data_IF_473720035998
#
_entry.id   IF_473720035998
#
_cell.length_a   1.000
_cell.length_b   1.000
_cell.length_c   1.000
_cell.angle_alpha   90.00
_cell.angle_beta   90.00
_cell.angle_gamma   90.00
#
_symmetry.space_group_name_H-M   'P 1'
#
loop_
_entity.id
_entity.type
_entity.pdbx_description
1 polymer ?
#
# COMPACT_ATOMS: atom_id res chain seq x y z
N UNK A 1 1.55 -6.99 -18.00
CA UNK A 1 1.63 -7.35 -16.91
C UNK A 1 1.20 -5.39 -16.32
N UNK A 2 0.13 -5.66 -15.99
CA UNK A 2 -0.07 -4.29 -14.87
C UNK A 2 0.70 -4.63 -13.69
N UNK A 3 1.23 -3.67 -12.87
CA UNK A 3 2.50 -3.88 -11.95
C UNK A 3 1.21 -3.80 -10.67
N UNK A 4 1.04 -4.85 -10.28
CA UNK A 4 0.10 -5.40 -8.92
C UNK A 4 0.69 -4.75 -7.34
N UNK A 5 1.50 -3.86 -7.94
CA UNK A 5 2.44 -3.16 -6.51
C UNK A 5 2.39 -1.81 -6.71
N UNK A 6 1.40 -1.20 -6.69
CA UNK A 6 1.03 0.40 -7.60
C UNK A 6 0.29 0.69 -5.91
N UNK A 7 0.43 1.81 -5.50
CA UNK A 7 0.02 2.84 -4.09
C UNK A 7 -1.13 3.62 -5.40
N UNK A 8 -2.15 3.76 -4.52
CA UNK A 8 -3.29 4.38 -4.82
C UNK A 8 -3.73 5.75 -4.16
N UNK A 9 -2.92 5.90 -3.39
CA UNK A 9 -3.01 7.19 -2.44
C UNK A 9 -3.84 8.57 -3.25
N UNK A 10 -5.00 9.05 -2.49
CA UNK A 10 -6.06 10.15 -3.45
C UNK A 10 -6.35 9.69 -4.36
N UNK A 11 -6.70 8.30 -4.41
CA UNK A 11 -7.62 8.13 -5.82
C UNK A 11 -8.78 7.43 -5.19
N UNK A 12 -9.95 7.25 -6.09
CA UNK A 12 -10.90 7.15 -5.14
C UNK A 12 -11.23 5.37 -5.20
N UNK A 13 -11.89 5.21 -4.57
CA UNK A 13 -12.25 3.07 -4.63
C UNK A 13 -13.04 3.06 -5.59
N UNK A 14 -13.57 3.74 -6.29
CA UNK A 14 -14.76 3.00 -7.47
C UNK A 14 -13.64 3.20 -8.64
N UNK A 15 -12.68 3.53 -8.76
CA UNK A 15 -11.19 4.00 -10.08
C UNK A 15 -10.07 2.87 -9.39
N UNK A 16 -9.93 2.50 -8.37
CA UNK A 16 -9.48 1.33 -7.57
C UNK A 16 -9.96 0.23 -8.42
N UNK A 17 -11.46 0.16 -8.26
CA UNK A 17 -12.39 -1.35 -8.40
C UNK A 17 -12.02 -1.62 -9.49
N UNK A 18 -12.12 -0.43 -10.60
CA UNK A 18 -12.57 -0.34 -11.86
C UNK A 18 -11.25 -0.80 -12.56
N UNK A 19 -10.23 -0.22 -11.95
CA UNK A 19 -8.88 -0.62 -12.30
C UNK A 19 -8.50 -2.16 -12.44
N UNK A 20 -8.71 -2.77 -11.17
CA UNK A 20 -8.35 -4.27 -10.67
C UNK A 20 -9.72 -5.07 -10.73
N UNK A 21 -10.45 -5.05 -11.56
CA UNK A 21 -11.58 -5.57 -11.82
C UNK A 21 -11.27 -7.07 -12.41
N UNK A 22 -10.38 -7.56 -12.94
CA UNK A 22 -10.10 -8.31 -13.56
C UNK A 22 -9.18 -9.33 -12.35
N UNK A 23 -8.36 -8.52 -11.97
CA UNK A 23 -7.25 -8.95 -10.72
C UNK A 23 -8.08 -9.53 -9.37
N UNK A 24 -9.45 -9.12 -9.30
CA UNK A 24 -10.43 -9.76 -8.45
C UNK A 24 -10.10 -8.92 -7.33
N UNK A 25 -10.09 -7.65 -7.13
CA UNK A 25 -10.13 -6.80 -6.13
C UNK A 25 -11.36 -7.06 -5.09
N UNK A 26 -11.34 -7.04 -4.06
CA UNK A 26 -12.38 -7.42 -2.79
C UNK A 26 -12.87 -6.11 -2.13
N UNK A 27 -13.76 -5.73 -2.11
CA UNK A 27 -13.72 -4.42 -0.86
C UNK A 27 -14.87 -5.06 0.70
N UNK A 28 -14.05 -4.42 1.63
CA UNK A 28 -14.73 -5.20 2.99
C UNK A 28 -14.44 -4.07 4.15
N UNK A 29 -14.94 -4.57 5.49
CA UNK A 29 -14.72 -3.58 6.20
C UNK A 29 -14.01 -4.43 7.33
N UNK A 30 -13.37 -3.50 8.16
CA UNK A 30 -12.46 -4.16 9.16
C UNK A 30 -13.21 -3.94 10.15
N UNK A 31 -12.83 -4.77 11.27
CA UNK A 31 -13.28 -4.26 12.59
C UNK A 31 -14.24 -2.97 13.83
N UNK A 32 -13.20 -1.96 12.89
CA UNK A 32 -13.55 -0.99 13.37
C UNK A 32 -14.24 0.10 12.45
N UNK A 33 -15.48 -1.20 11.76
CA UNK A 33 -15.96 -0.10 10.40
C UNK A 33 -15.59 0.32 9.56
N UNK A 34 -13.84 0.29 9.16
CA UNK A 34 -13.15 1.21 8.43
C UNK A 34 -13.39 0.62 6.98
N UNK A 35 -13.52 0.80 5.71
CA UNK A 35 -13.76 0.47 4.57
C UNK A 35 -12.53 0.02 4.07
N UNK A 36 -12.17 -1.19 3.50
CA UNK A 36 -10.97 -1.38 2.55
C UNK A 36 -11.03 -1.92 1.49
N UNK A 37 -10.39 -1.50 0.53
CA UNK A 37 -10.68 -2.74 -0.69
C UNK A 37 -9.18 -3.71 -0.55
N UNK A 38 -8.84 -4.79 -0.95
CA UNK A 38 -8.12 -6.24 -0.99
C UNK A 38 -7.81 -6.71 -2.24
N UNK A 39 -6.25 -6.19 -2.87
CA UNK A 39 -6.18 -7.46 -3.59
C UNK A 39 -5.16 -8.34 -3.49
N UNK A 40 -5.30 -9.34 -3.66
CA UNK A 40 -4.34 -10.28 -3.36
C UNK A 40 -3.91 -10.99 -4.74
N UNK A 41 -2.12 -11.20 -4.24
CA UNK A 41 -1.26 -11.54 -5.64
C UNK A 41 -0.33 -12.36 -4.81
N UNK A 42 -0.17 -13.26 -5.84
CA UNK A 42 0.93 -14.25 -5.94
C UNK A 42 2.14 -14.52 -4.95
N UNK A 43 2.22 -12.86 -4.27
CA UNK A 43 3.93 -12.70 -3.58
C UNK A 43 3.55 -11.51 -2.25
N UNK A 44 2.04 -10.77 -2.40
CA UNK A 44 2.38 -10.07 -1.84
C UNK A 44 0.47 -9.42 -1.46
N UNK A 45 -0.22 -9.40 -0.68
CA UNK A 45 -1.63 -8.42 -0.56
C UNK A 45 -0.89 -6.97 -0.03
N UNK A 46 -2.31 -6.33 -1.13
CA UNK A 46 -2.34 -4.84 -0.91
C UNK A 46 -3.80 -4.50 -0.46
N UNK A 47 -3.51 -3.90 0.37
CA UNK A 47 -4.67 -3.20 1.40
C UNK A 47 -4.90 -1.45 0.97
N UNK A 48 -6.36 -0.49 0.91
CA UNK A 48 -6.46 0.54 0.54
C UNK A 48 -7.86 1.07 1.92
N UNK A 49 -6.96 1.51 2.44
CA UNK A 49 -7.95 2.05 3.21
C UNK A 49 -8.73 3.19 3.05
N UNK A 50 -10.19 3.24 2.93
CA UNK A 50 -11.46 4.53 2.22
C UNK A 50 -11.24 5.27 3.34
N UNK A 51 -11.61 6.45 3.42
CA UNK A 51 -12.19 7.35 4.23
C UNK A 51 -14.04 7.31 3.77
N UNK A 52 -14.57 8.50 4.51
CA UNK A 52 -15.79 8.46 4.04
C UNK A 52 -16.13 9.42 3.38
N UNK A 53 -15.12 9.98 2.41
CA UNK A 53 -15.58 10.22 1.03
C UNK A 53 -14.94 9.59 -0.54
N UNK A 54 -14.64 8.20 0.12
CA UNK A 54 -14.33 7.80 -0.72
C UNK A 54 -13.08 7.54 -1.09
N UNK A 55 -12.34 8.30 -1.00
CA UNK A 55 -10.83 8.27 -1.14
C UNK A 55 -10.11 6.87 -0.44
N UNK A 56 -8.91 6.94 -1.18
CA UNK A 56 -7.94 5.92 -0.56
C UNK A 56 -6.95 6.63 0.27
N UNK A 57 -7.10 6.72 1.46
CA UNK A 57 -5.59 7.47 2.49
C UNK A 57 -4.70 6.31 2.70
N UNK A 58 -4.76 5.34 2.91
CA UNK A 58 -3.52 4.85 3.16
C UNK A 58 -3.55 3.21 2.15
N UNK A 59 -1.99 2.69 1.74
CA UNK A 59 -2.27 1.60 1.03
C UNK A 59 -1.23 0.64 2.03
N UNK A 60 -1.34 -0.10 2.46
CA UNK A 60 -0.07 -1.75 3.07
C UNK A 60 -0.24 -2.33 2.36
N UNK A 61 1.23 -2.67 2.27
CA UNK A 61 1.56 -4.01 1.61
C UNK A 61 2.19 -4.91 2.30
N UNK A 62 1.41 -6.18 2.17
CA UNK A 62 1.94 -7.20 2.70
C UNK A 62 2.69 -8.15 2.14
N UNK A 63 4.19 -8.19 1.90
CA UNK A 63 5.03 -9.46 1.19
C UNK A 63 4.86 -10.67 2.21
N UNK A 64 4.90 -11.50 1.36
CA UNK A 64 4.33 -13.37 1.57
C UNK A 64 5.83 -13.83 2.54
N UNK A 65 6.94 -12.89 2.55
CA UNK A 65 8.37 -13.18 2.97
C UNK A 65 9.00 -12.70 2.71
N UNK A 66 10.72 -12.89 3.56
CA UNK A 66 11.71 -11.95 3.30
C UNK A 66 12.26 -11.90 2.27
N UNK A 67 12.42 -12.73 1.23
CA UNK A 67 12.89 -12.60 -0.31
C UNK A 67 11.84 -11.18 -0.60
N UNK A 68 10.53 -11.53 -0.31
CA UNK A 68 9.62 -9.91 -1.15
C UNK A 68 9.99 -8.63 -0.44
N UNK A 69 10.51 -9.10 0.87
CA UNK A 69 10.69 -7.78 2.08
C UNK A 69 11.57 -7.16 1.02
N UNK A 70 12.93 -7.98 1.25
CA UNK A 70 14.18 -7.21 0.35
C UNK A 70 13.64 -6.90 -0.84
N UNK A 71 12.60 -7.66 -1.93
CA UNK A 71 12.90 -7.22 -3.50
C UNK A 71 12.01 -5.59 -3.00
N UNK A 72 11.23 -5.33 -2.37
CA UNK A 72 10.59 -3.63 -1.69
C UNK A 72 11.54 -2.92 -1.73
N UNK A 73 12.50 -3.35 -0.49
CA UNK A 73 13.42 -2.94 0.09
C UNK A 73 14.01 -2.20 -0.75
N UNK A 74 14.91 -3.07 -1.54
CA UNK A 74 15.61 -2.94 -2.94
C UNK A 74 14.92 -1.69 -3.92
N UNK A 75 13.85 -2.12 -3.94
CA UNK A 75 12.92 -1.10 -5.19
C UNK A 75 12.57 0.47 -4.54
N UNK A 76 12.40 0.66 -3.25
CA UNK A 76 12.53 1.90 -2.45
C UNK A 76 13.71 2.35 -2.63
N UNK A 77 14.76 1.89 -2.33
CA UNK A 77 16.00 2.18 -2.16
C UNK A 77 16.41 2.68 -3.61
N UNK A 78 16.21 2.23 -4.36
CA UNK A 78 16.25 2.59 -5.96
C UNK A 78 15.23 3.85 -6.64
N UNK A 79 14.03 3.70 -5.91
CA UNK A 79 13.22 4.89 -6.80
C UNK A 79 12.56 6.00 -5.48
N UNK A 80 13.01 6.05 -4.27
CA UNK A 80 12.85 6.67 -3.44
C UNK A 80 13.61 7.60 -2.60
N UNK A 81 13.57 8.38 -1.71
CA UNK A 81 13.83 9.08 -1.01
C UNK A 81 14.27 8.31 0.15
N UNK A 82 15.79 7.86 0.65
CA UNK A 82 15.53 6.85 2.06
C UNK A 82 15.87 8.25 3.24
N UNK A 83 15.32 8.29 3.86
CA UNK A 83 15.24 9.20 5.53
C UNK A 83 15.29 8.37 6.78
N UNK A 84 15.41 6.85 6.73
CA UNK A 84 15.93 6.14 7.68
C UNK A 84 16.08 4.73 7.32
N UNK A 85 16.18 3.65 8.05
CA UNK A 85 16.55 2.36 8.12
C UNK A 85 15.32 1.34 7.08
N UNK A 86 14.28 1.54 8.13
CA UNK A 86 12.89 1.59 7.66
C UNK A 86 12.33 2.40 6.79
N UNK A 87 12.79 3.61 6.49
CA UNK A 87 11.99 5.08 5.81
C UNK A 87 12.11 5.64 4.47
N UNK A 88 11.20 5.67 4.06
CA UNK A 88 11.55 6.37 2.51
C UNK A 88 10.49 7.28 2.86
N UNK A 89 10.38 8.16 1.49
CA UNK A 89 9.21 9.50 1.17
C UNK A 89 9.32 9.66 -0.75
N UNK A 90 8.48 9.24 -1.34
CA UNK A 90 7.75 9.51 -2.51
C UNK A 90 7.45 10.90 -2.42
N UNK A 91 7.78 11.41 -3.92
CA UNK A 91 7.12 12.67 -4.26
C UNK A 91 5.36 12.12 -5.18
N UNK A 92 4.40 13.11 -5.10
CA UNK A 92 3.10 12.27 -5.82
C UNK A 92 2.90 13.94 -6.20
N UNK A 93 3.55 14.34 -7.25
CA UNK A 93 3.26 15.99 -7.51
C UNK A 93 3.73 16.91 -6.98
N UNK A 94 3.02 17.85 -6.31
CA UNK A 94 3.41 18.29 -5.05
C UNK A 94 3.28 17.93 -3.82
N UNK A 95 2.60 16.96 -3.49
CA UNK A 95 2.02 16.17 -2.27
C UNK A 95 3.53 15.55 -1.82
N UNK A 96 3.54 14.75 -0.99
CA UNK A 96 4.83 13.41 -0.39
C UNK A 96 4.19 12.55 0.12
N UNK A 97 4.34 11.41 -0.31
CA UNK A 97 4.15 9.89 0.81
C UNK A 97 5.17 9.76 1.82
N UNK A 98 4.86 9.71 2.66
CA UNK A 98 5.47 8.26 3.63
C UNK A 98 5.47 7.04 3.23
N UNK A 99 6.75 5.99 3.60
CA UNK A 99 6.69 4.92 3.38
C UNK A 99 8.07 4.25 4.68
N UNK A 100 6.92 3.18 5.37
CA UNK A 100 7.66 2.94 6.77
C UNK A 100 7.50 1.46 6.60
N UNK A 101 8.67 0.78 6.76
CA UNK A 101 7.91 -1.09 6.87
C UNK A 101 8.06 -0.99 8.50
N UNK A 102 6.69 -1.36 8.92
CA UNK A 102 6.43 -2.25 10.23
C UNK A 102 6.43 -3.34 10.45
N UNK A 103 6.69 -3.95 11.35
CA UNK A 103 6.01 -5.48 12.18
C UNK A 103 4.60 -5.04 13.02
N UNK A 104 4.18 -6.61 12.64
CA UNK A 104 2.55 -6.51 13.91
C UNK A 104 3.46 -7.14 15.43
N UNK A 105 2.86 -7.36 15.95
CA UNK A 105 2.94 -7.81 17.41
C UNK A 105 3.20 -9.54 17.04
N UNK A 106 2.81 -10.04 16.21
CA UNK A 106 2.91 -11.54 16.04
C UNK A 106 3.78 -11.58 14.68
N UNK A 107 5.05 -10.69 14.36
CA UNK A 107 5.89 -10.45 13.48
C UNK A 107 5.70 -10.35 11.92
N UNK A 108 4.40 -9.99 11.85
CA UNK A 108 4.64 -10.27 10.33
C UNK A 108 4.92 -8.49 10.14
N UNK A 109 5.56 -8.69 8.74
CA UNK A 109 5.85 -7.03 8.56
C UNK A 109 5.24 -6.73 7.15
N UNK A 110 4.89 -5.31 7.00
CA UNK A 110 4.32 -4.70 6.01
C UNK A 110 4.95 -3.93 5.73
N UNK A 111 4.81 -2.79 4.83
CA UNK A 111 5.08 -1.11 4.13
C UNK A 111 3.69 -0.77 4.58
N UNK A 112 3.69 0.38 5.18
CA UNK A 112 2.73 1.20 5.22
C UNK A 112 2.79 2.60 4.16
N UNK A 113 2.07 3.19 3.61
CA UNK A 113 2.04 4.16 2.64
C UNK A 113 0.76 5.17 3.12
N UNK A 114 1.33 6.34 3.56
CA UNK A 114 0.25 7.61 4.07
C UNK A 114 0.78 9.14 3.29
N UNK A 115 0.20 9.68 3.03
CA UNK A 115 0.13 10.87 2.39
C UNK A 115 0.90 11.78 3.98
N UNK A 116 1.55 13.12 3.53
CA UNK A 116 2.33 13.56 4.68
C UNK A 116 1.35 14.61 4.87
N UNK A 117 0.94 14.95 5.86
CA UNK A 117 0.38 16.63 6.06
C UNK A 117 1.52 17.16 6.09
#
# INVERSE_FOLDING_TARGET
MASLAQVRLNTSSQEILQEFEKEGIIQDTNTSGAVYLMLDADYWTVYYTINEASICTQCFIVPADNEVINYFVEKYNKNYVVIGIKEWRSYYGADVASIVLKETEDGEAFFLWEMME
#
